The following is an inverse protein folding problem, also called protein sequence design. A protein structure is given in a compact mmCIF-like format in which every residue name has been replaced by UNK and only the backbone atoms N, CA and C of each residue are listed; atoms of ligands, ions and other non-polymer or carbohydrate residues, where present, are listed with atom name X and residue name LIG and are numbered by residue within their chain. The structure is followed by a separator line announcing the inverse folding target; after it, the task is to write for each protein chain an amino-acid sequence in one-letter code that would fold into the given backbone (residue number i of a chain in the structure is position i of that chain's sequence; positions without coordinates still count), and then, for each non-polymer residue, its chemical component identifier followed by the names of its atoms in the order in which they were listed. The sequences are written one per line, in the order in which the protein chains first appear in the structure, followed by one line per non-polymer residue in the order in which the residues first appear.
data_IF_571928875169
#
_entry.id   IF_571928875169
#
_cell.length_a   1.000
_cell.length_b   1.000
_cell.length_c   1.000
_cell.angle_alpha   90.00
_cell.angle_beta   90.00
_cell.angle_gamma   90.00
#
_symmetry.space_group_name_H-M   'P 1'
#
loop_
_entity.id
_entity.type
_entity.pdbx_description
1 polymer ?
#
# COMPACT_ATOMS: atom_id res chain seq x y z
N UNK A 1 -23.55 -52.89 -29.08
CA UNK A 1 -23.38 -52.30 -28.06
C UNK A 1 -22.19 -50.97 -28.34
N UNK A 2 -21.96 -49.70 -28.71
CA UNK A 2 -20.79 -48.82 -28.77
C UNK A 2 -21.09 -47.70 -27.86
N UNK A 3 -19.63 -48.04 -27.19
CA UNK A 3 -19.72 -47.08 -26.23
C UNK A 3 -19.12 -45.77 -26.20
N UNK A 4 -19.38 -44.89 -26.42
CA UNK A 4 -18.72 -43.18 -26.98
C UNK A 4 -17.64 -42.81 -25.81
N UNK A 5 -16.49 -42.65 -26.32
CA UNK A 5 -15.90 -41.99 -24.56
C UNK A 5 -15.74 -40.21 -24.94
N UNK A 6 -16.20 -40.22 -23.83
CA UNK A 6 -15.89 -38.29 -24.15
C UNK A 6 -14.70 -37.61 -24.12
N UNK A 7 -13.79 -37.02 -25.03
CA UNK A 7 -12.84 -35.92 -24.96
C UNK A 7 -12.57 -35.33 -23.69
N UNK A 8 -11.87 -35.08 -22.91
CA UNK A 8 -11.22 -34.58 -21.30
C UNK A 8 -10.41 -33.76 -21.67
N UNK A 9 -10.77 -32.49 -21.47
CA UNK A 9 -9.87 -31.02 -21.32
C UNK A 9 -9.27 -31.32 -21.19
N UNK A 10 -7.99 -30.69 -21.80
CA UNK A 10 -6.52 -30.81 -21.29
C UNK A 10 -6.58 -29.46 -20.26
N UNK A 11 -5.80 -29.25 -19.02
CA UNK A 11 -5.63 -28.34 -18.58
C UNK A 11 -5.16 -27.32 -18.56
N UNK A 12 -4.92 -25.67 -17.83
CA UNK A 12 -4.40 -24.98 -18.09
C UNK A 12 -2.92 -24.18 -18.08
N UNK A 13 -2.06 -25.29 -18.69
CA UNK A 13 -0.73 -24.84 -17.62
C UNK A 13 0.30 -24.21 -19.08
N UNK A 14 -0.21 -24.43 -20.57
CA UNK A 14 0.36 -23.89 -21.47
C UNK A 14 0.04 -22.77 -21.35
N UNK A 15 -0.97 -22.20 -21.14
CA UNK A 15 -1.13 -20.43 -21.35
C UNK A 15 -0.60 -19.72 -20.62
N UNK A 16 -0.72 -20.51 -18.83
CA UNK A 16 0.42 -19.62 -18.00
C UNK A 16 1.47 -19.14 -17.90
N UNK A 17 2.35 -20.56 -18.74
CA UNK A 17 3.45 -20.79 -19.29
C UNK A 17 3.94 -19.45 -20.03
N UNK A 18 3.28 -19.61 -21.17
CA UNK A 18 2.84 -18.51 -22.31
C UNK A 18 3.06 -16.89 -21.86
N UNK A 19 2.20 -16.99 -20.72
CA UNK A 19 1.68 -15.77 -20.27
C UNK A 19 3.08 -15.11 -19.26
N UNK A 20 3.74 -16.18 -18.53
CA UNK A 20 4.76 -15.75 -17.95
C UNK A 20 6.15 -15.83 -19.04
N UNK A 21 5.99 -16.32 -20.38
CA UNK A 21 7.58 -15.81 -21.57
C UNK A 21 6.64 -14.53 -21.91
N UNK A 22 5.46 -14.18 -22.26
CA UNK A 22 5.54 -12.84 -22.75
C UNK A 22 5.37 -11.89 -21.90
N UNK A 23 5.22 -12.28 -20.55
CA UNK A 23 5.79 -11.59 -19.16
C UNK A 23 6.97 -10.63 -19.26
N UNK A 24 7.81 -12.41 -19.49
CA UNK A 24 9.33 -12.13 -19.37
C UNK A 24 10.02 -11.27 -20.41
N UNK A 25 9.41 -11.31 -21.64
CA UNK A 25 9.43 -11.13 -22.81
C UNK A 25 9.88 -9.64 -23.13
N UNK A 26 7.74 -9.19 -22.83
CA UNK A 26 8.02 -7.75 -22.72
C UNK A 26 8.79 -7.24 -21.19
N UNK A 27 9.13 -7.71 -20.68
CA UNK A 27 10.38 -6.95 -19.67
C UNK A 27 11.66 -7.02 -20.21
N UNK A 28 11.95 -7.98 -20.96
CA UNK A 28 13.25 -7.52 -22.07
C UNK A 28 13.35 -6.66 -23.71
N UNK A 29 12.14 -5.72 -23.43
CA UNK A 29 12.52 -5.07 -24.55
C UNK A 29 13.01 -3.70 -24.79
N UNK A 30 13.23 -3.03 -23.24
CA UNK A 30 13.94 -1.83 -23.03
C UNK A 30 15.29 -1.89 -22.67
N UNK A 31 15.88 -1.24 -23.87
CA UNK A 31 17.21 -0.78 -23.58
C UNK A 31 18.00 -0.90 -22.23
N UNK A 32 19.12 -1.62 -22.09
CA UNK A 32 19.39 -2.16 -20.93
C UNK A 32 20.15 -1.06 -19.59
N UNK A 33 18.96 -0.71 -19.27
CA UNK A 33 18.96 0.35 -17.88
C UNK A 33 19.54 -0.54 -17.13
N UNK A 34 20.60 0.05 -16.40
CA UNK A 34 21.70 -0.40 -15.04
C UNK A 34 20.42 -0.84 -13.41
N UNK A 35 19.32 0.07 -13.50
CA UNK A 35 17.90 0.66 -13.11
C UNK A 35 16.91 -0.02 -13.55
N UNK A 36 16.23 -0.14 -12.57
CA UNK A 36 14.76 -0.85 -13.06
C UNK A 36 13.72 0.61 -12.95
N UNK A 37 12.48 0.46 -13.93
CA UNK A 37 11.68 2.19 -13.72
C UNK A 37 10.83 2.49 -12.43
N UNK A 38 10.77 0.74 -11.87
CA UNK A 38 9.82 1.16 -10.42
C UNK A 38 11.35 1.14 -9.53
N UNK A 39 11.53 1.43 -8.51
CA UNK A 39 12.76 1.47 -7.59
C UNK A 39 11.77 1.59 -6.80
N UNK A 40 12.08 0.26 -5.69
CA UNK A 40 10.94 0.37 -4.41
C UNK A 40 12.36 1.26 -3.28
N UNK A 41 11.61 1.87 -3.05
CA UNK A 41 12.96 2.87 -1.82
C UNK A 41 12.20 2.97 -0.41
N UNK A 42 11.09 2.20 0.00
CA UNK A 42 10.28 1.77 1.41
C UNK A 42 9.85 0.75 1.30
N UNK A 43 9.97 -0.05 2.45
CA UNK A 43 9.24 -0.99 3.00
C UNK A 43 9.34 -1.28 4.18
N UNK A 44 8.10 -1.74 4.82
CA UNK A 44 7.72 -1.56 5.77
C UNK A 44 8.06 -2.33 7.28
N UNK A 45 8.71 -3.43 6.09
CA UNK A 45 9.23 -4.86 6.81
C UNK A 45 8.32 -5.99 6.82
N UNK A 46 8.74 -7.15 6.45
CA UNK A 46 8.25 -8.70 6.28
C UNK A 46 7.39 -8.46 7.50
N UNK A 47 8.10 -8.95 8.71
CA UNK A 47 7.38 -9.65 9.82
C UNK A 47 5.95 -8.34 10.23
N UNK A 48 6.28 -6.87 10.36
CA UNK A 48 5.24 -6.26 10.08
C UNK A 48 3.95 -6.60 9.32
N UNK A 49 4.17 -6.20 8.26
CA UNK A 49 3.18 -6.88 6.75
C UNK A 49 2.44 -8.02 7.39
N UNK A 50 3.31 -9.16 7.41
CA UNK A 50 2.77 -10.35 7.71
C UNK A 50 1.84 -10.13 9.42
N UNK A 51 2.38 -9.54 10.29
CA UNK A 51 1.60 -9.10 11.64
C UNK A 51 0.37 -8.82 11.01
N UNK A 52 0.13 -7.38 10.54
CA UNK A 52 -0.68 -6.93 10.17
C UNK A 52 -1.89 -7.89 9.28
N UNK A 53 -1.13 -8.50 8.55
CA UNK A 53 -2.12 -9.16 7.52
C UNK A 53 -2.59 -10.66 8.51
N UNK A 54 -2.04 -11.36 9.13
CA UNK A 54 -2.67 -12.10 10.11
C UNK A 54 -3.78 -11.48 11.34
N UNK A 55 -3.45 -10.26 11.65
CA UNK A 55 -4.11 -9.51 12.78
C UNK A 55 -5.43 -9.30 11.97
N UNK A 56 -5.75 -8.73 11.02
CA UNK A 56 -6.94 -8.56 10.12
C UNK A 56 -7.50 -9.77 9.93
N UNK A 57 -6.80 -11.49 9.70
CA UNK A 57 -7.49 -12.53 8.80
C UNK A 57 -7.89 -13.24 10.11
N UNK A 58 -7.43 -12.99 11.60
CA UNK A 58 -7.86 -13.67 12.93
C UNK A 58 -9.28 -12.96 13.41
N UNK A 59 -9.51 -11.34 13.11
CA UNK A 59 -10.56 -10.31 12.96
C UNK A 59 -11.40 -10.82 12.41
N UNK A 60 -11.38 -11.27 10.87
CA UNK A 60 -12.12 -11.53 10.21
C UNK A 60 -12.98 -12.60 10.30
N UNK A 61 -12.09 -13.92 10.86
CA UNK A 61 -12.57 -15.15 11.41
C UNK A 61 -13.48 -15.29 12.74
N UNK A 62 -12.70 -14.59 13.95
CA UNK A 62 -13.78 -13.69 15.05
C UNK A 62 -14.77 -13.14 14.31
N UNK A 63 -15.02 -12.20 13.73
CA UNK A 63 -16.22 -12.05 13.23
C UNK A 63 -16.95 -12.80 12.50
N UNK A 64 -16.46 -13.47 11.98
CA UNK A 64 -17.20 -14.94 10.97
C UNK A 64 -17.95 -15.96 11.77
N UNK A 65 -17.67 -16.48 12.83
CA UNK A 65 -17.47 -17.38 14.22
C UNK A 65 -18.50 -16.39 14.95
N UNK A 66 -18.65 -15.50 15.29
CA UNK A 66 -19.88 -14.67 16.32
C UNK A 66 -20.94 -14.26 15.44
N UNK A 67 -21.26 -13.87 13.98
CA UNK A 67 -22.36 -13.66 12.73
C UNK A 67 -23.05 -15.24 12.59
N UNK A 68 -21.73 -15.89 12.21
CA UNK A 68 -22.64 -16.57 11.42
C UNK A 68 -22.81 -18.34 12.36
N UNK A 69 -22.29 -18.72 13.48
CA UNK A 69 -22.01 -19.84 14.23
C UNK A 69 -23.39 -19.76 15.27
N UNK A 70 -22.38 -17.87 16.33
CA UNK A 70 -23.31 -18.21 16.98
C UNK A 70 -24.41 -17.19 17.39
N UNK A 71 -24.43 -16.01 16.41
CA UNK A 71 -25.51 -15.51 16.57
C UNK A 71 -26.65 -16.33 15.97
N UNK A 72 -26.43 -16.92 15.19
CA UNK A 72 -27.84 -18.06 14.80
C UNK A 72 -28.36 -19.08 15.54
N UNK A 73 -27.32 -19.55 16.77
CA UNK A 73 -27.36 -20.35 17.49
C UNK A 73 -27.86 -19.84 18.81
N UNK A 74 -27.97 -18.46 19.07
CA UNK A 74 -28.99 -17.54 19.80
C UNK A 74 -30.34 -17.11 19.38
N UNK A 75 -30.42 -16.99 18.15
CA UNK A 75 -31.72 -17.23 17.56
C UNK A 75 -32.91 -18.62 17.81
N UNK A 76 -31.92 -19.48 17.36
CA UNK A 76 -32.50 -20.64 17.35
C UNK A 76 -32.87 -21.20 19.56
N UNK A 77 -32.69 -20.58 19.86
CA UNK A 77 -32.75 -20.86 21.18
C UNK A 77 -33.27 -19.67 21.63
N UNK A 78 -34.27 -18.76 21.09
CA UNK A 78 -35.25 -17.78 21.29
C UNK A 78 -34.51 -16.57 22.09
N UNK A 79 -33.31 -16.50 22.50
CA UNK A 79 -32.66 -15.54 22.95
C UNK A 79 -33.49 -14.46 22.97
N UNK A 80 -33.52 -13.18 23.87
CA UNK A 80 -34.11 -11.60 24.08
C UNK A 80 -33.01 -11.13 22.65
N UNK A 81 -33.57 -10.46 22.04
CA UNK A 81 -33.00 -9.91 20.62
C UNK A 81 -31.85 -9.16 20.74
N UNK A 82 -32.28 -8.05 22.44
CA UNK A 82 -31.02 -7.50 22.90
C UNK A 82 -29.38 -8.63 22.81
N UNK A 83 -29.48 -9.02 23.43
CA UNK A 83 -28.54 -10.65 23.89
C UNK A 83 -27.95 -10.42 22.33
N UNK A 84 -28.95 -11.46 21.32
CA UNK A 84 -28.11 -11.22 20.09
C UNK A 84 -27.29 -10.11 19.39
N UNK A 85 -28.21 -9.14 19.75
CA UNK A 85 -27.59 -7.74 18.85
C UNK A 85 -25.99 -8.16 19.55
N UNK A 86 -26.22 -7.99 20.95
CA UNK A 86 -24.79 -7.64 21.79
C UNK A 86 -23.74 -8.61 21.09
N UNK A 87 -24.22 -10.10 20.88
CA UNK A 87 -23.48 -11.41 20.26
C UNK A 87 -22.84 -10.89 18.62
N UNK A 88 -23.68 -10.03 17.61
CA UNK A 88 -23.69 -9.76 16.51
C UNK A 88 -22.64 -8.54 16.82
N UNK A 89 -22.95 -7.63 17.44
CA UNK A 89 -21.80 -6.52 17.73
C UNK A 89 -20.80 -6.81 18.49
N UNK A 90 -20.01 -8.07 19.52
CA UNK A 90 -18.97 -8.60 19.40
C UNK A 90 -18.56 -8.93 18.17
N UNK A 91 -18.57 -9.86 17.67
CA UNK A 91 -18.25 -10.12 16.57
C UNK A 91 -17.51 -9.00 14.91
N UNK A 92 -18.32 -8.13 15.29
CA UNK A 92 -18.43 -6.90 14.27
C UNK A 92 -17.44 -5.59 14.40
N UNK A 93 -17.26 -5.14 15.86
CA UNK A 93 -16.21 -4.53 15.88
C UNK A 93 -14.90 -4.37 16.53
N UNK A 94 -14.53 -5.44 16.85
CA UNK A 94 -13.31 -5.71 16.28
C UNK A 94 -12.36 -5.90 14.93
N UNK A 95 -13.56 -5.95 13.98
CA UNK A 95 -13.13 -6.20 12.52
C UNK A 95 -12.97 -4.79 11.95
N UNK A 96 -13.94 -3.91 12.65
CA UNK A 96 -14.33 -2.04 12.04
C UNK A 96 -13.11 -2.12 12.77
N UNK A 97 -12.48 -1.95 13.92
CA UNK A 97 -11.40 -1.64 14.78
C UNK A 97 -10.13 -1.84 14.43
N UNK A 98 -9.72 -2.98 13.79
CA UNK A 98 -8.87 -3.26 13.49
C UNK A 98 -8.49 -2.94 11.80
N UNK A 99 -9.50 -2.78 11.11
CA UNK A 99 -9.48 -1.90 9.62
C UNK A 99 -8.85 -0.67 9.90
N UNK A 100 -10.05 0.04 10.47
CA UNK A 100 -10.23 1.19 11.16
C UNK A 100 -8.31 1.68 11.28
N UNK A 101 -7.97 1.30 12.21
CA UNK A 101 -6.42 1.48 12.99
C UNK A 101 -5.27 1.08 11.63
N UNK A 102 -5.54 -0.02 10.73
CA UNK A 102 -4.32 -0.85 9.86
C UNK A 102 -4.14 -0.15 8.53
N UNK A 103 -5.76 0.83 8.23
CA UNK A 103 -5.96 0.73 6.93
C UNK A 103 -5.39 1.47 6.34
N UNK A 104 -4.45 2.83 7.05
CA UNK A 104 -3.65 4.03 7.12
C UNK A 104 -1.89 3.52 6.29
N UNK A 105 -2.09 2.46 6.86
CA UNK A 105 -0.57 1.67 7.35
C UNK A 105 -0.02 1.63 5.71
N UNK A 106 1.33 1.77 5.32
CA UNK A 106 2.14 1.87 4.13
C UNK A 106 2.73 0.11 4.07
N UNK A 107 2.82 -0.18 3.37
CA UNK A 107 3.64 -1.51 3.17
C UNK A 107 4.74 -1.02 2.79
N UNK A 108 4.68 -0.32 1.36
CA UNK A 108 5.97 -0.15 -0.29
C UNK A 108 5.83 1.01 -0.65
N UNK A 109 6.65 1.78 -1.11
CA UNK A 109 7.01 2.66 -1.37
C UNK A 109 7.31 2.49 -3.07
N UNK A 110 7.16 3.16 -4.14
CA UNK A 110 7.95 2.82 -5.12
C UNK A 110 7.98 4.58 -6.15
N UNK A 111 9.16 4.82 -6.35
CA UNK A 111 9.51 5.87 -7.05
C UNK A 111 9.51 5.36 -8.44
N UNK A 112 8.67 6.28 -9.42
CA UNK A 112 9.15 6.06 -11.23
C UNK A 112 9.88 6.96 -11.32
N UNK A 113 11.19 5.84 -12.11
CA UNK A 113 12.64 6.85 -12.83
C UNK A 113 12.26 7.39 -13.95
N UNK A 114 12.89 8.10 -14.37
CA UNK A 114 12.73 8.27 -15.81
C UNK A 114 14.00 7.80 -16.47
N UNK A 115 13.43 7.52 -17.95
CA UNK A 115 14.79 7.08 -18.47
C UNK A 115 16.61 7.34 -18.19
N UNK A 116 16.51 8.98 -17.92
CA UNK A 116 18.00 9.19 -17.76
C UNK A 116 18.01 9.03 -16.58
N UNK A 117 17.43 8.95 -15.53
CA UNK A 117 18.11 8.37 -13.93
C UNK A 117 18.09 6.97 -13.75
N UNK A 118 17.86 6.14 -14.87
CA UNK A 118 18.32 4.66 -14.86
C UNK A 118 19.23 4.32 -15.49
N UNK A 119 20.30 4.88 -16.12
CA UNK A 119 21.53 4.90 -16.46
C UNK A 119 22.74 4.62 -15.55
N UNK A 120 22.72 5.20 -14.13
CA UNK A 120 23.59 4.96 -13.08
C UNK A 120 23.62 5.25 -12.04
N UNK A 121 23.97 4.46 -11.16
CA UNK A 121 23.43 5.23 -9.66
C UNK A 121 23.62 6.64 -9.00
N UNK A 122 25.39 7.13 -9.54
CA UNK A 122 25.56 8.77 -9.39
C UNK A 122 24.69 9.19 -9.58
N UNK A 123 24.13 9.14 -11.21
CA UNK A 123 22.94 10.14 -12.11
C UNK A 123 21.87 9.85 -10.98
N UNK A 124 21.31 8.78 -11.07
CA UNK A 124 20.23 8.15 -10.22
C UNK A 124 20.16 9.61 -8.74
N UNK A 125 21.35 9.43 -7.76
CA UNK A 125 21.49 10.21 -7.11
C UNK A 125 21.51 11.48 -7.14
N UNK A 126 22.07 12.60 -8.34
CA UNK A 126 21.33 13.48 -8.67
C UNK A 126 20.19 13.97 -8.93
N UNK A 127 19.51 12.89 -9.36
CA UNK A 127 18.37 13.10 -9.87
C UNK A 127 17.29 13.28 -8.28
N UNK A 128 17.57 12.20 -7.39
CA UNK A 128 16.86 12.17 -5.88
C UNK A 128 17.41 13.26 -5.29
N UNK A 129 18.61 13.93 -5.68
CA UNK A 129 18.82 15.38 -4.59
C UNK A 129 18.07 16.10 -5.63
N UNK A 130 17.69 16.30 -6.65
CA UNK A 130 16.96 17.76 -7.13
C UNK A 130 15.67 16.91 -7.83
N UNK A 131 14.61 16.27 -7.19
CA UNK A 131 13.78 15.01 -7.08
C UNK A 131 12.61 16.49 -7.92
N UNK A 132 11.92 16.57 -8.86
CA UNK A 132 10.94 17.35 -9.09
C UNK A 132 9.61 16.70 -8.83
N UNK A 133 8.56 17.93 -8.02
CA UNK A 133 7.17 17.86 -7.18
C UNK A 133 6.55 16.90 -8.30
N UNK A 134 6.52 16.75 -9.82
CA UNK A 134 5.63 15.93 -10.45
C UNK A 134 6.01 14.55 -10.71
N UNK A 135 7.43 14.35 -9.80
CA UNK A 135 7.94 12.86 -9.89
C UNK A 135 7.03 12.06 -9.51
N UNK A 136 6.68 11.03 -10.19
CA UNK A 136 5.27 9.78 -10.23
C UNK A 136 6.31 8.86 -8.45
N UNK A 137 4.77 8.89 -7.87
CA UNK A 137 5.26 7.70 -6.28
C UNK A 137 4.11 6.78 -6.26
N UNK A 138 3.88 5.78 -6.17
CA UNK A 138 3.25 4.65 -6.33
C UNK A 138 3.48 3.77 -4.60
N UNK A 139 2.11 4.32 -3.79
CA UNK A 139 2.03 4.28 -2.82
C UNK A 139 1.00 2.20 -2.10
N UNK A 140 2.07 1.53 -2.01
CA UNK A 140 1.06 0.60 -1.70
C UNK A 140 0.44 0.19 -0.03
N UNK A 141 -0.77 -0.07 -0.32
CA UNK A 141 -1.23 -0.02 1.62
C UNK A 141 -2.62 -1.38 1.14
N UNK A 142 -2.66 -1.96 2.59
CA UNK A 142 -3.49 -3.17 2.63
C UNK A 142 -5.23 -2.79 2.84
N UNK A 143 -5.87 -3.24 1.82
CA UNK A 143 -7.18 -2.93 2.00
C UNK A 143 -7.90 -3.88 3.00
N UNK A 144 -8.99 -3.87 3.53
CA UNK A 144 -9.47 -4.25 4.67
C UNK A 144 -9.26 -5.82 4.83
N UNK A 145 -9.49 -6.89 3.54
CA UNK A 145 -9.16 -8.10 3.03
C UNK A 145 -7.74 -8.25 2.84
N UNK A 146 -6.63 -6.98 3.19
CA UNK A 146 -5.45 -7.77 3.37
C UNK A 146 -5.03 -7.94 1.94
N UNK A 147 -5.98 -7.21 0.65
CA UNK A 147 -5.41 -6.81 -0.71
C UNK A 147 -4.47 -5.87 -0.61
N UNK A 148 -3.22 -5.94 -1.40
CA UNK A 148 -2.79 -4.65 -1.66
C UNK A 148 -3.10 -3.57 -2.79
N UNK A 149 -3.51 -2.09 -2.38
CA UNK A 149 -4.26 -1.02 -2.87
C UNK A 149 -2.95 -0.16 -3.23
N UNK A 150 -2.78 -0.13 -4.46
CA UNK A 150 -1.72 0.63 -5.19
C UNK A 150 -2.38 2.09 -5.35
N UNK A 151 -1.68 3.39 -4.88
CA UNK A 151 -1.89 4.63 -5.17
C UNK A 151 -1.20 5.67 -5.78
N UNK A 152 -1.19 5.61 -6.93
CA UNK A 152 -0.34 6.57 -7.56
C UNK A 152 -0.47 8.08 -7.97
N UNK A 153 0.43 8.93 -7.28
CA UNK A 153 0.15 10.56 -7.08
C UNK A 153 1.71 10.72 -7.40
N UNK A 154 1.62 12.40 -7.35
CA UNK A 154 3.07 13.12 -7.74
C UNK A 154 3.91 13.11 -6.12
N UNK A 155 5.20 13.37 -6.39
CA UNK A 155 5.89 13.40 -4.45
C UNK A 155 5.47 14.96 -4.01
N UNK A 156 4.84 15.49 -5.17
CA UNK A 156 4.69 16.88 -4.62
C UNK A 156 3.17 17.22 -4.19
N UNK A 157 2.28 16.09 -4.12
CA UNK A 157 0.82 15.82 -3.96
C UNK A 157 0.92 15.42 -2.32
N UNK A 158 2.03 14.74 -1.87
CA UNK A 158 2.35 14.14 -0.51
C UNK A 158 2.03 15.09 0.93
N UNK A 159 1.48 15.64 1.97
CA UNK A 159 1.39 16.35 3.02
C UNK A 159 1.44 16.17 3.97
N UNK A 160 3.02 16.25 4.66
CA UNK A 160 2.90 15.79 6.59
C UNK A 160 1.75 16.51 7.18
N UNK A 161 1.04 15.13 7.91
CA UNK A 161 0.20 15.57 8.72
C UNK A 161 0.22 14.78 9.91
N UNK A 162 0.09 15.07 11.04
CA UNK A 162 0.04 14.35 12.23
C UNK A 162 -1.93 14.17 12.93
N UNK A 163 -2.04 12.88 12.18
CA UNK A 163 -3.74 12.42 12.56
C UNK A 163 -3.74 11.23 13.80
N UNK A 164 -5.41 11.00 13.92
CA UNK A 164 -5.82 10.05 14.32
C UNK A 164 -4.13 9.13 15.50
N UNK A 165 -4.27 9.97 16.45
CA UNK A 165 -2.92 9.29 17.39
C UNK A 165 -1.70 9.35 16.66
N UNK A 166 -0.73 9.57 15.65
CA UNK A 166 0.29 9.85 15.15
C UNK A 166 -0.25 8.24 13.52
N UNK A 167 -1.78 7.87 13.94
CA UNK A 167 -1.47 6.52 12.76
C UNK A 167 -1.52 7.61 11.07
N UNK A 168 -1.41 8.20 11.51
CA UNK A 168 -1.26 8.97 10.13
C UNK A 168 -0.19 10.17 10.02
N UNK A 169 0.53 10.03 9.04
CA UNK A 169 1.81 10.65 9.24
C UNK A 169 1.48 11.76 7.90
N UNK A 170 1.26 11.46 6.58
CA UNK A 170 0.96 11.89 5.04
C UNK A 170 -0.31 11.72 4.44
N UNK A 171 -0.86 12.62 4.10
CA UNK A 171 -2.13 13.01 3.61
C UNK A 171 -1.79 13.84 1.94
N UNK A 172 -3.36 12.88 0.85
CA UNK A 172 -2.77 13.74 -0.13
C UNK A 172 -4.17 14.43 -0.73
N UNK A 173 -4.28 15.22 -1.06
CA UNK A 173 -5.66 15.35 -1.62
C UNK A 173 -6.74 14.55 -2.91
N UNK A 174 -7.46 13.99 -2.38
CA UNK A 174 -8.34 13.55 -3.06
C UNK A 174 -9.71 13.50 -3.79
N UNK A 175 -9.87 14.88 -3.52
CA UNK A 175 -11.78 15.65 -3.65
C UNK A 175 -11.62 15.46 -5.58
N UNK A 176 -10.54 15.73 -6.20
CA UNK A 176 -11.05 15.38 -8.26
C UNK A 176 -11.09 14.40 -7.94
N UNK A 177 -9.96 12.94 -7.61
CA UNK A 177 -10.23 11.60 -7.74
C UNK A 177 -11.19 11.17 -7.68
N UNK A 178 -12.24 11.57 -6.05
CA UNK A 178 -13.23 11.07 -5.63
C UNK A 178 -14.35 11.09 -7.04
N UNK A 179 -14.11 12.72 -7.03
CA UNK A 179 -15.00 12.95 -7.94
C UNK A 179 -15.59 12.76 -9.32
N UNK A 180 -14.40 11.68 -9.85
CA UNK A 180 -14.29 11.18 -11.14
C UNK A 180 -14.50 9.85 -10.80
N UNK A 181 -14.58 9.31 -10.03
CA UNK A 181 -14.56 7.99 -9.30
C UNK A 181 -16.52 7.88 -9.77
N UNK A 182 -16.78 6.34 -10.03
CA UNK A 182 -18.34 5.85 -10.16
C UNK A 182 -18.26 5.39 -8.65
N UNK A 183 -19.72 5.68 -8.29
CA UNK A 183 -20.50 4.97 -6.95
C UNK A 183 -20.17 3.70 -6.53
N UNK A 184 -19.71 2.75 -7.02
CA UNK A 184 -19.28 1.29 -7.32
C UNK A 184 -17.96 1.53 -7.03
N UNK A 185 -16.66 2.01 -7.16
CA UNK A 185 -15.59 2.08 -6.66
C UNK A 185 -15.44 2.72 -5.31
N UNK A 186 -14.28 1.70 -4.96
CA UNK A 186 -13.74 2.30 -3.51
C UNK A 186 -13.26 3.76 -3.26
N UNK A 187 -13.81 5.11 -3.06
CA UNK A 187 -12.83 5.93 -2.22
C UNK A 187 -11.37 5.80 -2.47
N UNK A 188 -10.80 6.63 -3.15
CA UNK A 188 -9.42 7.34 -3.61
C UNK A 188 -8.71 7.52 -1.92
N UNK A 189 -7.65 6.50 -2.24
CA UNK A 189 -6.79 6.65 -0.48
C UNK A 189 -5.83 7.72 -0.62
N UNK A 190 -6.46 8.35 0.74
CA UNK A 190 -6.14 10.34 0.61
C UNK A 190 -5.08 9.98 2.32
N UNK A 191 -5.18 9.05 2.83
CA UNK A 191 -3.86 9.08 4.32
C UNK A 191 -3.27 8.09 4.17
N UNK A 192 -1.90 8.15 5.14
CA UNK A 192 -0.84 7.30 4.93
C UNK A 192 -0.38 7.02 6.17
N UNK A 193 0.10 6.38 6.53
CA UNK A 193 1.07 6.16 7.46
C UNK A 193 2.54 5.42 7.21
N UNK A 194 3.52 6.13 6.72
CA UNK A 194 4.61 5.53 6.74
C UNK A 194 5.34 5.99 8.12
N UNK A 195 5.75 4.59 8.47
CA UNK A 195 6.65 4.58 9.45
C UNK A 195 8.10 4.89 9.55
N UNK A 196 8.76 5.41 10.56
CA UNK A 196 10.30 5.95 10.25
C UNK A 196 10.90 4.64 10.33
N UNK A 197 11.80 4.29 10.06
CA UNK A 197 13.07 3.58 10.14
C UNK A 197 13.38 3.78 11.34
N UNK A 198 13.33 3.51 12.89
CA UNK A 198 14.12 3.43 13.76
C UNK A 198 15.30 3.13 13.62
N UNK A 199 16.22 3.73 13.74
CA UNK A 199 18.00 3.77 13.55
C UNK A 199 18.32 1.85 14.35
N UNK A 200 18.16 1.02 13.76
CA UNK A 200 18.67 0.07 14.08
C UNK A 200 19.87 -0.12 14.62
N UNK A 201 20.18 -0.63 15.66
CA UNK A 201 21.30 -1.22 16.10
C UNK A 201 21.98 -1.96 15.26
N UNK A 202 22.85 -1.65 14.91
CA UNK A 202 23.55 -3.02 13.94
C UNK A 202 23.92 -3.51 14.21
N UNK A 203 23.15 -4.87 14.77
CA UNK A 203 23.71 -6.14 15.31
C UNK A 203 25.14 -6.38 14.55
N UNK A 204 26.19 -6.86 15.19
CA UNK A 204 27.29 -7.24 14.53
C UNK A 204 27.39 -7.60 13.05
N UNK A 205 26.50 -8.72 13.13
CA UNK A 205 26.11 -9.93 11.90
C UNK A 205 25.14 -9.75 11.17
N UNK A 206 24.66 -8.46 11.20
CA UNK A 206 23.73 -8.07 10.00
C UNK A 206 24.31 -8.11 8.58
N UNK A 207 24.30 -8.89 7.89
CA UNK A 207 24.69 -8.81 6.27
C UNK A 207 23.90 -7.57 5.73
N UNK A 208 24.72 -6.57 5.14
CA UNK A 208 23.86 -5.48 4.51
C UNK A 208 22.85 -5.79 3.31
N UNK A 209 22.10 -6.42 3.88
CA UNK A 209 20.81 -7.12 2.67
C UNK A 209 19.71 -6.23 2.17
N UNK A 210 19.76 -4.68 2.35
CA UNK A 210 19.39 -3.82 1.81
C UNK A 210 18.83 -3.74 0.24
N UNK A 211 17.70 -4.97 -0.36
CA UNK A 211 17.62 -4.72 -1.58
C UNK A 211 16.75 -3.22 -1.86
N UNK A 212 16.49 -2.37 -0.79
CA UNK A 212 15.89 -1.11 -0.86
C UNK A 212 16.93 -0.14 -0.43
N UNK A 213 16.50 0.97 -1.95
CA UNK A 213 17.29 2.11 -1.62
C UNK A 213 16.45 3.30 -0.37
N UNK A 214 17.00 3.25 0.93
CA UNK A 214 16.43 3.53 1.96
C UNK A 214 16.67 4.82 1.98
N UNK A 215 17.94 5.60 1.66
CA UNK A 215 18.33 6.57 2.18
C UNK A 215 17.80 7.93 0.76
N UNK A 216 16.89 7.27 -0.08
CA UNK A 216 15.91 7.89 -1.53
C UNK A 216 14.63 8.34 -0.28
N UNK A 217 14.14 7.24 0.46
CA UNK A 217 12.82 7.70 0.85
C UNK A 217 13.22 8.96 1.97
N UNK A 218 14.42 9.22 2.73
CA UNK A 218 14.93 10.09 3.38
C UNK A 218 15.14 11.41 3.06
N UNK A 219 15.68 11.72 1.79
CA UNK A 219 15.39 12.70 0.91
C UNK A 219 14.19 13.14 0.51
N UNK A 220 13.27 12.41 0.12
CA UNK A 220 12.17 12.51 -0.48
C UNK A 220 10.88 13.04 0.76
N UNK A 221 11.55 12.45 2.07
CA UNK A 221 10.81 13.04 3.00
C UNK A 221 11.23 14.32 3.67
N UNK A 222 12.55 14.64 3.69
CA UNK A 222 12.81 15.85 4.20
C UNK A 222 12.75 17.02 3.11
N UNK A 223 12.78 16.72 1.73
CA UNK A 223 12.01 17.52 1.07
C UNK A 223 10.41 18.03 1.02
N UNK A 224 9.39 16.82 1.14
CA UNK A 224 8.15 17.05 1.28
C UNK A 224 8.20 18.00 2.84
N UNK A 225 8.74 17.82 3.96
CA UNK A 225 8.86 18.60 4.80
C UNK A 225 9.21 19.96 4.78
N UNK A 226 10.07 20.52 4.27
CA UNK A 226 10.69 21.57 3.64
C UNK A 226 9.54 22.36 2.81
N UNK A 227 8.74 21.72 1.84
CA UNK A 227 8.14 22.25 1.18
C UNK A 227 6.70 22.61 1.72
N UNK A 228 6.14 21.80 2.81
CA UNK A 228 5.19 22.12 3.41
C UNK A 228 5.41 23.33 4.56
N UNK A 229 7.04 23.29 5.26
CA UNK A 229 6.99 24.82 5.99
C UNK A 229 7.11 25.85 4.92
N UNK A 230 7.49 25.76 3.79
CA UNK A 230 7.70 26.72 3.28
C UNK A 230 6.50 27.38 2.76
N UNK A 231 4.76 26.32 2.24
CA UNK A 231 4.02 26.71 2.33
C UNK A 231 2.94 26.61 3.36
N UNK A 232 3.62 26.98 4.74
CA UNK A 232 3.14 27.02 5.81
C UNK A 232 3.43 28.70 6.34
N UNK A 233 4.54 28.74 6.10
CA UNK A 233 5.69 30.01 6.16
C UNK A 233 4.58 31.32 5.56
N UNK A 234 4.18 32.45 6.85
CA UNK A 234 3.15 33.29 6.76
C UNK A 234 4.03 34.63 5.72
N UNK A 235 5.36 34.64 5.26
CA UNK A 235 6.18 35.08 4.62
C UNK A 235 5.85 34.94 2.89
N UNK A 236 4.95 34.89 2.61
CA UNK A 236 4.57 34.62 0.92
C UNK A 236 4.44 36.06 0.47
N UNK A 237 5.50 36.73 0.19
CA UNK A 237 5.65 37.99 -0.07
C UNK A 237 4.84 37.77 -1.88
N UNK A 238 4.22 38.82 -2.21
CA UNK A 238 3.78 39.03 -3.19
C UNK A 238 4.87 39.55 -4.36
N UNK A 239 5.14 38.71 -5.27
CA UNK A 239 5.77 39.41 -6.07
C UNK A 239 5.07 38.87 -6.91
N UNK A 240 4.11 40.45 -7.26
CA UNK A 240 3.22 41.18 -8.33
C UNK A 240 4.65 41.40 -9.31
N UNK A 241 4.42 40.61 -10.42
CA UNK A 241 4.73 41.12 -12.17
C UNK A 241 4.30 42.10 -12.27
#
# INVERSE_FOLDING_TARGET
MRSYAKPTAKKPVKLEDELKRQARAASKDGKEFELPEKLIIYHAGTGRITFMAMLKITTLFIGAFFCCIVAPSYIKAEKPELLTAGVVLCGIIPVLFVTYITSPFVTHIHVHLPPYARTSRPILERFIKNLPPTTPLTLTTMSAISKPRYSSMHAGDLSPVRRRLGLINYVRDTKEENARRKWYMFRAVGKFYVQDKRPQTRVRYQKKTDKVDGWIWDVIKERIDTRALKAASPYKGNVSI
#
